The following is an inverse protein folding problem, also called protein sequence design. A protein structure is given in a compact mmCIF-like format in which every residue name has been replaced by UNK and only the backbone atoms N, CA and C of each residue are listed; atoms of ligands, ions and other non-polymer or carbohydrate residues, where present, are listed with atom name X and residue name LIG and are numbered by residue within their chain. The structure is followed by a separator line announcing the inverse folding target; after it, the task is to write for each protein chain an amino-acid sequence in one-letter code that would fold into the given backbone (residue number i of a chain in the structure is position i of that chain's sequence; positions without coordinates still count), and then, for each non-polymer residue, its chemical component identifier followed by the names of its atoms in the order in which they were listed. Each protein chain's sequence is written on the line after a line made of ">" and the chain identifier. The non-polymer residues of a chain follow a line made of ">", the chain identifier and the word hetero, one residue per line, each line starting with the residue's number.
data_IF_616028567039
#
_entry.id   IF_616028567039
#
_cell.length_a   1.000
_cell.length_b   1.000
_cell.length_c   1.000
_cell.angle_alpha   90.00
_cell.angle_beta   90.00
_cell.angle_gamma   90.00
#
_symmetry.space_group_name_H-M   'P 1'
#
loop_
_entity.id
_entity.type
_entity.pdbx_description
1 polymer ?
#
# COMPACT_ATOMS: atom_id res chain seq x y z
N UNK A 1 23.21 3.07 16.02
CA UNK A 1 22.41 2.38 14.45
C UNK A 1 21.39 2.52 14.58
N UNK A 2 20.50 3.80 13.29
CA UNK A 2 19.53 3.62 13.31
C UNK A 2 18.60 2.47 13.03
N UNK A 3 17.46 2.27 13.78
CA UNK A 3 16.50 1.55 13.42
C UNK A 3 15.62 1.51 12.35
N UNK A 4 15.34 0.42 12.05
CA UNK A 4 14.84 0.13 10.31
C UNK A 4 13.38 -0.34 10.68
N UNK A 5 12.24 1.15 11.02
CA UNK A 5 10.97 1.03 10.63
C UNK A 5 10.57 1.77 9.28
N UNK A 6 9.91 0.26 8.72
CA UNK A 6 9.17 1.21 7.24
C UNK A 6 7.64 1.01 6.90
N UNK A 7 6.91 1.30 6.29
CA UNK A 7 5.68 0.87 6.20
C UNK A 7 5.18 1.40 4.67
N UNK A 8 5.01 0.16 3.90
CA UNK A 8 5.16 0.15 2.26
C UNK A 8 3.17 -0.34 2.02
N UNK A 9 2.49 0.68 1.59
CA UNK A 9 1.34 0.72 0.82
C UNK A 9 1.23 -0.18 -0.40
N UNK A 10 0.73 -0.99 -0.88
CA UNK A 10 0.07 -1.46 -2.31
C UNK A 10 -0.96 -1.46 -2.40
N UNK A 11 -1.84 -0.71 -3.32
CA UNK A 11 -3.03 -0.50 -3.74
C UNK A 11 -3.82 -0.95 -5.06
N UNK A 12 -4.73 -1.01 -5.36
CA UNK A 12 -5.60 -1.22 -6.43
C UNK A 12 -6.68 -2.14 -6.91
N UNK A 13 -6.81 -2.32 -8.21
CA UNK A 13 -8.29 -3.24 -8.34
C UNK A 13 -7.90 -4.50 -8.14
N UNK A 14 -9.16 -5.56 -7.29
CA UNK A 14 -8.71 -6.89 -6.88
C UNK A 14 -8.42 -7.15 -8.42
N UNK A 15 -7.67 -8.41 -7.89
CA UNK A 15 -6.86 -9.24 -9.48
C UNK A 15 -5.66 -8.49 -10.03
N UNK A 16 -5.51 -7.19 -9.61
CA UNK A 16 -4.56 -7.14 -10.56
C UNK A 16 -3.19 -7.06 -9.89
N UNK A 17 -3.39 -7.75 -8.93
CA UNK A 17 -1.20 -8.13 -8.15
C UNK A 17 -0.99 -8.17 -7.11
N UNK A 18 -1.97 -6.99 -6.34
CA UNK A 18 -1.60 -6.44 -5.12
C UNK A 18 -1.51 -7.34 -4.12
N UNK A 19 -2.04 -8.29 -3.57
CA UNK A 19 -1.66 -9.40 -2.81
C UNK A 19 -0.10 -10.04 -3.41
N UNK A 20 -0.18 -10.37 -4.56
CA UNK A 20 1.01 -10.86 -5.00
C UNK A 20 2.24 -10.43 -4.60
N UNK A 21 2.10 -9.23 -5.09
CA UNK A 21 3.35 -8.21 -4.89
C UNK A 21 3.37 -7.75 -3.05
N UNK A 22 2.56 -7.70 -2.46
CA UNK A 22 2.84 -7.79 -1.13
C UNK A 22 3.30 -8.84 -0.69
N UNK A 23 2.94 -9.95 -0.69
CA UNK A 23 3.44 -11.00 -0.06
C UNK A 23 4.74 -11.69 -0.67
N UNK A 24 5.72 -10.93 -2.18
CA UNK A 24 6.87 -11.00 -2.05
C UNK A 24 7.64 -10.45 -1.89
N UNK A 25 7.46 -8.81 -1.05
CA UNK A 25 7.92 -8.04 -0.64
C UNK A 25 8.28 -8.59 0.90
N UNK A 26 7.23 -8.94 1.08
CA UNK A 26 6.90 -9.72 2.89
C UNK A 26 7.93 -10.55 3.28
N UNK A 27 7.93 -12.06 2.33
CA UNK A 27 9.04 -12.95 2.06
C UNK A 27 9.55 -12.37 1.77
N UNK A 28 10.59 -11.44 1.66
CA UNK A 28 11.84 -11.05 1.04
C UNK A 28 12.67 -10.41 2.66
N UNK A 29 11.82 -9.18 3.13
CA UNK A 29 12.06 -8.70 4.03
C UNK A 29 12.45 -10.23 5.21
N UNK A 30 11.66 -10.60 5.61
CA UNK A 30 11.48 -11.50 6.45
C UNK A 30 12.71 -12.54 6.10
N UNK A 31 13.01 -12.83 4.67
CA UNK A 31 14.14 -13.75 5.28
C UNK A 31 15.18 -13.44 5.53
N UNK A 32 15.77 -11.69 4.77
CA UNK A 32 16.90 -10.68 5.51
C UNK A 32 16.54 -10.28 6.70
N UNK A 33 15.64 -10.96 8.28
CA UNK A 33 15.76 -11.16 9.28
C UNK A 33 14.94 -10.43 9.93
N UNK A 34 14.20 -9.18 9.04
CA UNK A 34 13.25 -8.61 9.81
C UNK A 34 11.78 -8.83 10.19
N UNK A 35 10.98 -8.49 10.63
CA UNK A 35 10.04 -8.70 11.86
C UNK A 35 8.48 -8.12 10.46
N UNK A 36 7.71 -8.10 10.16
CA UNK A 36 6.52 -8.28 9.41
C UNK A 36 5.64 -8.20 9.85
N UNK A 37 4.63 -7.31 9.53
CA UNK A 37 3.33 -7.26 10.04
C UNK A 37 2.35 -6.72 8.86
N UNK A 38 1.30 -7.75 8.43
CA UNK A 38 0.81 -6.92 7.45
C UNK A 38 -1.09 -7.04 7.95
N UNK A 39 -1.33 -5.73 7.11
CA UNK A 39 -2.91 -5.29 7.44
C UNK A 39 -3.28 -5.21 5.62
N UNK A 40 -4.21 -6.09 5.34
CA UNK A 40 -4.74 -6.78 4.24
C UNK A 40 -6.23 -5.72 3.99
N UNK A 41 -7.33 -5.41 3.51
CA UNK A 41 -8.09 -4.74 3.09
C UNK A 41 -9.31 -4.79 1.87
N UNK A 42 -9.61 -5.39 1.84
CA UNK A 42 -10.48 -6.36 0.35
C UNK A 42 -11.94 -5.82 0.51
N UNK A 43 -12.65 -5.72 -0.44
CA UNK A 43 -14.50 -5.91 -0.44
C UNK A 43 -14.22 -6.96 -0.52
N UNK A 44 -15.50 -7.90 -0.53
CA UNK A 44 -16.52 -9.07 -0.66
C UNK A 44 -16.91 -9.07 -2.13
N UNK A 45 -16.22 -8.42 -2.99
CA UNK A 45 -16.86 -8.64 -4.54
C UNK A 45 -15.43 -9.38 -4.97
N UNK A 46 -15.57 -10.39 -6.32
CA UNK A 46 -14.86 -11.25 -6.59
C UNK A 46 -13.74 -10.39 -7.91
N UNK A 47 -14.11 -9.05 -8.36
CA UNK A 47 -13.18 -8.33 -8.56
C UNK A 47 -13.63 -7.30 -8.83
N UNK A 48 -12.35 -6.49 -8.98
CA UNK A 48 -12.70 -4.76 -9.94
C UNK A 48 -12.36 -3.77 -8.73
N UNK A 49 -13.46 -3.91 -7.43
CA UNK A 49 -12.87 -2.74 -6.30
C UNK A 49 -12.17 -2.72 -5.93
N UNK A 50 -11.30 -1.55 -5.59
CA UNK A 50 -10.31 -1.18 -4.55
C UNK A 50 -10.26 -2.15 -3.60
N UNK A 51 -8.39 -2.39 -3.67
CA UNK A 51 -8.13 -3.08 -2.37
C UNK A 51 -6.48 -2.80 -2.24
N UNK A 52 -6.29 -3.18 -0.97
CA UNK A 52 -4.84 -2.53 -0.26
C UNK A 52 -4.35 -3.46 0.62
N UNK A 53 -2.87 -3.64 1.01
CA UNK A 53 -1.57 -3.94 1.48
C UNK A 53 -0.69 -3.16 2.26
N UNK A 54 -1.01 -2.99 3.52
CA UNK A 54 0.31 -2.38 4.25
C UNK A 54 0.83 -3.54 4.80
N UNK A 55 2.06 -3.09 4.33
CA UNK A 55 3.11 -3.97 5.27
C UNK A 55 3.96 -3.33 6.15
N UNK A 56 4.21 -3.23 7.26
CA UNK A 56 5.09 -3.07 8.17
C UNK A 56 6.43 -4.06 8.74
N UNK A 57 7.62 -3.45 8.20
CA UNK A 57 9.30 -4.09 8.57
C UNK A 57 9.54 -3.22 9.40
N UNK A 58 10.57 -3.90 10.37
CA UNK A 58 11.09 -3.47 11.04
C UNK A 58 12.33 -4.32 12.07
N UNK A 59 13.16 -3.84 11.92
CA UNK A 59 14.28 -4.68 12.87
C UNK A 59 14.34 -4.85 14.60
N UNK A 60 12.95 -4.52 15.13
CA UNK A 60 12.21 -4.29 15.75
C UNK A 60 11.07 -5.42 16.50
N UNK A 61 10.52 -5.87 17.40
CA UNK A 61 9.40 -6.37 17.47
C UNK A 61 8.16 -5.37 16.94
N UNK A 62 7.47 -6.07 16.05
CA UNK A 62 6.06 -5.02 15.85
C UNK A 62 4.66 -5.93 16.90
N UNK A 63 4.57 -4.26 17.53
CA UNK A 63 3.29 -4.48 18.47
C UNK A 63 1.84 -4.35 18.29
N UNK A 64 2.14 -3.47 16.71
CA UNK A 64 1.03 -2.98 16.61
C UNK A 64 1.65 -2.17 14.80
N UNK A 65 -0.02 -1.83 14.22
CA UNK A 65 0.10 -1.46 13.01
C UNK A 65 0.36 0.27 13.12
N UNK A 66 1.17 1.09 12.23
CA UNK A 66 1.00 2.61 12.11
C UNK A 66 0.37 3.13 11.21
N UNK A 67 -0.09 4.24 11.18
CA UNK A 67 -1.33 4.96 10.15
C UNK A 67 0.02 5.49 9.15
N UNK A 68 1.08 5.78 9.43
CA UNK A 68 1.68 6.30 8.20
C UNK A 68 2.65 5.45 7.19
N UNK A 69 2.54 5.95 6.01
CA UNK A 69 3.11 5.26 5.21
C UNK A 69 4.60 5.56 4.18
N UNK A 70 5.38 5.00 4.50
CA UNK A 70 6.80 5.66 3.93
C UNK A 70 6.95 5.34 2.22
N UNK A 71 6.23 4.66 1.79
CA UNK A 71 5.67 4.37 0.59
C UNK A 71 4.45 3.77 0.09
N UNK A 72 4.16 4.41 -0.87
CA UNK A 72 2.97 3.89 -1.25
C UNK A 72 3.16 3.28 -3.28
N UNK A 73 2.85 2.27 -3.62
CA UNK A 73 2.65 1.88 -5.06
C UNK A 73 1.30 2.05 -5.21
N UNK A 74 0.77 1.87 -6.09
CA UNK A 74 -0.44 2.48 -7.12
C UNK A 74 -0.43 1.98 -8.11
N UNK A 75 -1.70 1.10 -8.38
CA UNK A 75 -2.23 0.44 -9.60
C UNK A 75 -3.04 1.40 -10.26
N UNK A 76 -3.66 2.04 -9.57
CA UNK A 76 -4.72 2.87 -10.49
C UNK A 76 -4.61 4.07 -9.47
N UNK A 77 -5.83 5.47 -9.79
CA UNK A 77 -5.85 6.31 -9.37
C UNK A 77 -6.33 6.66 -8.16
N UNK A 78 -7.60 5.67 -7.82
CA UNK A 78 -7.98 5.84 -6.67
C UNK A 78 -7.39 5.33 -5.64
N UNK A 79 -6.22 4.50 -5.45
CA UNK A 79 -5.38 4.33 -4.31
C UNK A 79 -4.87 5.82 -3.97
N UNK A 80 -4.57 5.93 -4.88
CA UNK A 80 -3.87 7.61 -4.43
C UNK A 80 -4.28 8.49 -3.98
N UNK A 81 -5.91 8.76 -4.46
CA UNK A 81 -6.97 9.23 -3.92
C UNK A 81 -7.22 9.56 -2.73
N UNK A 82 -7.53 7.37 -2.21
CA UNK A 82 -7.79 7.28 -0.85
C UNK A 82 -6.99 7.85 0.34
N UNK A 83 -5.76 7.19 -0.28
CA UNK A 83 -4.62 7.55 1.17
C UNK A 83 -3.66 8.24 1.26
N UNK A 84 -3.65 9.45 0.21
CA UNK A 84 -2.58 10.05 0.05
C UNK A 84 -2.24 10.73 1.32
N UNK A 85 -3.15 10.60 2.63
CA UNK A 85 -3.05 11.60 3.68
C UNK A 85 -2.48 10.51 4.72
N UNK A 86 -1.89 9.36 4.73
CA UNK A 86 -1.45 8.34 5.13
C UNK A 86 0.14 8.54 4.60
N UNK A 87 0.40 9.17 3.90
CA UNK A 87 1.73 9.01 3.06
C UNK A 87 2.35 10.37 4.30
N UNK A 88 3.92 9.86 4.88
CA UNK A 88 4.69 10.33 5.73
C UNK A 88 5.33 11.67 5.30
N UNK A 89 5.84 13.15 5.33
CA UNK A 89 6.16 13.75 4.77
C UNK A 89 6.95 13.98 4.24
N UNK A 90 8.16 12.90 4.55
CA UNK A 90 9.30 12.26 3.80
C UNK A 90 9.27 10.87 2.69
N UNK A 91 7.83 10.41 2.74
CA UNK A 91 7.33 9.43 2.07
C UNK A 91 7.53 9.92 0.69
N UNK A 92 6.90 8.69 -0.39
CA UNK A 92 6.78 9.10 -1.70
C UNK A 92 5.64 7.68 -2.27
N UNK A 93 4.79 7.93 -3.03
CA UNK A 93 4.36 7.30 -4.40
C UNK A 93 4.89 7.26 -5.51
N UNK A 94 4.78 5.88 -5.93
CA UNK A 94 5.19 5.46 -7.44
C UNK A 94 3.49 4.97 -7.67
N UNK A 95 3.75 5.33 -9.08
CA UNK A 95 2.60 5.09 -9.77
C UNK A 95 2.88 5.19 -11.03
N UNK A 96 1.84 4.65 -12.18
CA UNK A 96 2.16 5.14 -13.48
C UNK A 96 1.90 6.30 -13.98
N UNK A 97 2.76 6.64 -14.86
CA UNK A 97 2.63 8.68 -15.62
C UNK A 97 1.21 8.50 -16.16
N UNK A 98 0.97 7.87 -16.75
CA UNK A 98 -0.43 7.74 -17.61
C UNK A 98 -1.39 8.18 -16.52
N UNK A 99 -1.42 8.18 -15.31
CA UNK A 99 -2.62 8.73 -14.69
C UNK A 99 -2.50 10.47 -14.23
N UNK A 100 -1.43 10.76 -14.38
CA UNK A 100 -1.02 11.96 -13.95
C UNK A 100 -2.07 12.89 -14.07
N UNK A 101 -3.12 13.03 -15.12
CA UNK A 101 -4.52 13.31 -15.60
C UNK A 101 -5.43 12.78 -15.13
N UNK A 102 -6.05 12.04 -14.57
CA UNK A 102 -6.65 11.47 -13.98
C UNK A 102 -7.31 12.69 -12.89
N UNK A 103 -8.33 12.85 -12.41
CA UNK A 103 -9.25 13.57 -11.75
C UNK A 103 -10.57 12.44 -10.90
N UNK A 104 -10.85 13.18 -9.69
CA UNK A 104 -11.35 12.27 -8.78
C UNK A 104 -12.97 11.92 -9.77
N UNK A 105 -13.22 13.05 -10.58
CA UNK A 105 -14.63 12.68 -11.40
C UNK A 105 -14.66 11.48 -11.90
N UNK A 106 -13.03 11.08 -12.44
CA UNK A 106 -13.10 9.62 -13.29
C UNK A 106 -13.05 8.43 -12.69
N UNK A 107 -12.82 8.83 -11.22
CA UNK A 107 -12.88 7.68 -10.40
C UNK A 107 -14.27 7.09 -9.71
N UNK A 108 -15.01 5.78 -10.07
CA UNK A 108 -16.42 6.05 -10.41
C UNK A 108 -16.82 5.00 -8.63
N UNK A 109 -15.30 4.66 -8.32
CA UNK A 109 -15.36 4.13 -6.50
C UNK A 109 -15.10 5.04 -5.46
N UNK A 110 -14.21 5.75 -5.78
CA UNK A 110 -14.36 6.94 -4.84
C UNK A 110 -16.06 7.99 -5.01
N UNK A 111 -16.39 7.42 -3.49
CA UNK A 111 -17.81 7.74 -3.14
C UNK A 111 -18.11 9.23 -4.06
N UNK A 112 -19.82 9.08 -4.33
CA UNK A 112 -20.39 10.46 -4.45
C UNK A 112 -20.55 11.07 -2.97
#
# INVERSE_FOLDING_TARGET
>A
MSSTDFTWLIGGPQGSGVESGANIFSKVCAQMGYQIFGKREFYSNIKGEHSYFTVRVSDENIHSNVNDVNLMVSFDAETIFRHYDEISSDGGIIYDSELENTTTDKVRTLDA
#
